data_IF_581018375918
#
_entry.id   IF_581018375918
#
_cell.length_a   1.000
_cell.length_b   1.000
_cell.length_c   1.000
_cell.angle_alpha   90.00
_cell.angle_beta   90.00
_cell.angle_gamma   90.00
#
_symmetry.space_group_name_H-M   'P 1'
#
loop_
_entity.id
_entity.type
_entity.pdbx_description
1 polymer ?
#
# COMPACT_ATOMS: atom_id res chain seq x y z
N UNK A 1 14.82 30.12 28.56
CA UNK A 1 14.35 28.57 27.94
C UNK A 1 15.48 28.05 26.99
N UNK A 2 15.73 26.96 27.25
CA UNK A 2 16.84 26.36 26.43
C UNK A 2 16.28 25.22 25.24
N UNK A 3 16.53 25.34 24.13
CA UNK A 3 15.87 24.62 23.27
C UNK A 3 16.34 23.20 23.92
N UNK A 4 15.63 22.09 23.69
CA UNK A 4 15.87 20.53 23.64
C UNK A 4 16.98 20.22 22.81
N UNK A 5 18.02 19.25 23.48
CA UNK A 5 19.37 19.29 22.88
C UNK A 5 18.33 17.72 21.98
N UNK A 6 18.81 17.58 20.87
CA UNK A 6 18.48 16.42 20.07
C UNK A 6 19.56 15.29 20.44
N UNK A 7 19.06 14.55 21.39
CA UNK A 7 19.64 13.30 21.92
C UNK A 7 19.62 12.14 20.61
N UNK A 8 20.78 12.06 19.86
CA UNK A 8 20.97 11.25 19.06
C UNK A 8 20.71 9.87 19.55
N UNK A 9 19.60 8.47 19.56
CA UNK A 9 19.44 7.93 19.65
C UNK A 9 20.86 6.64 19.10
N UNK A 10 21.88 6.56 19.31
CA UNK A 10 22.64 5.67 18.99
C UNK A 10 22.29 4.11 19.80
N UNK A 11 22.01 3.17 19.28
CA UNK A 11 21.63 2.04 19.19
C UNK A 11 23.09 1.59 19.43
N UNK A 12 23.83 0.97 20.62
CA UNK A 12 25.15 0.53 20.71
C UNK A 12 24.86 -0.93 19.53
N UNK A 13 25.51 -0.87 18.83
CA UNK A 13 26.10 -2.29 18.12
C UNK A 13 27.66 -1.47 17.90
N UNK A 14 27.99 -2.80 18.78
CA UNK A 14 29.43 -2.74 19.27
C UNK A 14 29.67 -3.51 18.19
N UNK A 15 30.42 -2.78 17.02
CA UNK A 15 31.15 -3.62 16.38
C UNK A 15 32.79 -3.37 16.34
N UNK A 16 34.31 -3.79 16.41
CA UNK A 16 35.37 -3.89 16.11
C UNK A 16 35.78 -3.47 15.03
N UNK A 17 36.27 -1.90 15.05
CA UNK A 17 36.42 -1.36 14.15
C UNK A 17 38.01 -2.26 12.97
N UNK A 18 38.30 -2.99 11.84
CA UNK A 18 39.05 -3.12 11.33
C UNK A 18 39.13 -2.36 9.93
N UNK A 19 40.56 -1.53 9.57
CA UNK A 19 40.36 -0.60 8.66
C UNK A 19 40.59 -1.79 7.26
N UNK A 20 39.56 -1.31 6.34
CA UNK A 20 39.62 -1.70 5.33
C UNK A 20 39.91 -0.79 4.32
N UNK A 21 40.86 -1.13 3.28
CA UNK A 21 41.36 0.09 2.24
C UNK A 21 40.53 -0.53 0.93
N UNK A 22 40.61 0.60 0.18
CA UNK A 22 39.81 0.70 -1.07
C UNK A 22 40.70 -0.45 -1.90
N UNK A 23 39.66 -1.51 -2.22
CA UNK A 23 40.02 -2.49 -3.48
C UNK A 23 39.79 -1.51 -4.80
N UNK A 24 40.67 -1.19 -5.63
CA UNK A 24 40.30 -0.95 -7.06
C UNK A 24 39.75 -1.51 -8.39
N UNK A 25 38.86 -0.79 -9.04
CA UNK A 25 38.02 -1.67 -9.87
C UNK A 25 38.61 -2.21 -10.77
N UNK A 26 38.29 -3.54 -10.94
CA UNK A 26 38.55 -4.27 -12.39
C UNK A 26 37.39 -4.27 -13.46
N UNK A 27 37.59 -4.15 -14.87
CA UNK A 27 36.80 -4.13 -15.83
C UNK A 27 35.92 -5.68 -15.71
N UNK A 28 35.04 -5.71 -16.82
CA UNK A 28 33.95 -7.10 -16.22
C UNK A 28 34.74 -8.00 -16.95
N UNK A 29 35.01 -8.79 -16.10
CA UNK A 29 35.55 -10.61 -16.76
C UNK A 29 33.94 -11.30 -16.45
N UNK A 30 33.88 -11.81 -17.16
CA UNK A 30 32.65 -12.95 -16.76
C UNK A 30 32.95 -13.47 -14.74
N UNK A 31 31.90 -12.94 -14.33
CA UNK A 31 32.08 -12.84 -12.69
C UNK A 31 31.83 -14.42 -12.56
N UNK A 32 33.08 -15.23 -12.59
CA UNK A 32 33.22 -16.62 -11.80
C UNK A 32 32.51 -16.35 -10.24
N UNK A 33 31.58 -17.17 -10.06
CA UNK A 33 30.98 -17.43 -8.55
C UNK A 33 32.12 -18.06 -8.05
N UNK A 34 32.74 -17.36 -6.53
CA UNK A 34 33.32 -18.13 -5.55
C UNK A 34 33.42 -19.07 -5.32
N UNK A 35 34.13 -20.34 -4.64
CA UNK A 35 33.70 -21.64 -4.47
C UNK A 35 33.13 -21.61 -2.70
N UNK A 36 33.66 -20.50 -2.31
CA UNK A 36 33.08 -20.03 -0.78
C UNK A 36 31.59 -19.74 -1.06
N UNK A 37 31.00 -19.56 -1.66
CA UNK A 37 28.90 -18.45 -1.65
C UNK A 37 28.30 -19.93 -1.94
N UNK A 38 28.93 -20.73 -2.76
CA UNK A 38 27.82 -22.60 -3.24
C UNK A 38 27.48 -22.94 -1.32
N UNK A 39 26.25 -22.79 -1.22
CA UNK A 39 25.81 -23.47 0.19
C UNK A 39 25.56 -24.72 -0.47
N UNK A 40 25.81 -26.04 0.37
CA UNK A 40 25.51 -27.21 0.01
C UNK A 40 24.36 -28.30 0.08
N UNK A 41 23.41 -27.11 0.56
CA UNK A 41 22.05 -27.38 0.68
C UNK A 41 20.99 -26.92 -0.35
N UNK A 42 20.11 -26.76 -0.89
CA UNK A 42 19.28 -26.65 -1.95
C UNK A 42 18.57 -25.49 -1.09
N UNK A 43 17.46 -24.99 -2.29
CA UNK A 43 16.43 -23.96 -1.39
C UNK A 43 15.73 -24.29 -0.48
N UNK A 44 14.85 -25.87 -0.74
CA UNK A 44 14.43 -26.41 0.20
C UNK A 44 14.53 -27.13 1.05
N UNK A 45 15.94 -27.36 1.23
CA UNK A 45 16.88 -28.10 2.95
C UNK A 45 16.57 -26.39 3.48
N UNK A 46 16.63 -25.45 2.78
CA UNK A 46 16.88 -24.21 3.90
C UNK A 46 15.48 -23.25 4.22
N UNK A 47 15.00 -23.31 3.40
CA UNK A 47 13.60 -23.27 3.36
C UNK A 47 12.48 -23.67 3.97
N UNK A 48 12.84 -25.02 3.90
CA UNK A 48 11.94 -26.10 4.17
C UNK A 48 10.65 -26.13 2.84
N UNK A 49 9.52 -27.16 2.90
CA UNK A 49 8.41 -27.40 2.29
C UNK A 49 7.83 -26.55 1.61
N UNK A 50 7.53 -25.93 0.66
CA UNK A 50 6.78 -24.63 0.03
C UNK A 50 5.43 -24.51 0.83
N UNK A 51 4.57 -25.62 1.14
CA UNK A 51 3.87 -25.62 1.93
C UNK A 51 4.01 -24.26 3.77
N UNK A 52 4.99 -24.32 3.84
CA UNK A 52 5.57 -24.08 5.60
C UNK A 52 5.95 -22.92 4.99
N UNK A 53 6.64 -22.27 3.84
CA UNK A 53 6.93 -21.25 4.01
C UNK A 53 6.52 -19.92 4.07
N UNK A 54 6.99 -18.49 5.01
CA UNK A 54 6.07 -17.63 5.31
C UNK A 54 6.71 -16.60 3.97
N UNK A 55 6.14 -16.43 2.99
CA UNK A 55 6.51 -15.53 1.74
C UNK A 55 6.22 -13.96 2.59
N UNK A 56 6.48 -12.99 2.54
CA UNK A 56 6.87 -11.70 2.57
C UNK A 56 6.06 -10.56 1.24
N UNK A 57 6.46 -11.64 0.11
CA UNK A 57 6.13 -10.85 -1.27
C UNK A 57 6.46 -11.66 -1.88
N UNK A 58 6.02 -11.93 -3.44
CA UNK A 58 6.63 -11.75 -4.88
C UNK A 58 6.01 -10.91 -5.85
N UNK A 59 6.93 -10.63 -6.89
CA UNK A 59 7.62 -9.16 -7.54
C UNK A 59 8.38 -9.74 -8.77
N UNK A 60 8.47 -9.38 -10.04
CA UNK A 60 9.51 -9.65 -11.49
C UNK A 60 10.77 -10.24 -10.94
N UNK A 61 11.12 -9.27 -9.82
CA UNK A 61 12.82 -9.53 -9.38
C UNK A 61 12.80 -10.62 -8.16
N UNK A 62 11.63 -11.33 -7.89
CA UNK A 62 12.23 -12.32 -6.66
C UNK A 62 11.72 -12.36 -5.73
N UNK A 63 11.01 -13.69 -4.95
CA UNK A 63 10.08 -13.78 -4.08
C UNK A 63 11.15 -13.89 -2.47
N UNK A 64 10.56 -13.23 -1.50
CA UNK A 64 11.37 -13.23 -0.03
C UNK A 64 10.29 -13.95 0.85
N UNK A 65 11.51 -15.04 1.52
CA UNK A 65 11.12 -15.82 2.32
C UNK A 65 11.74 -15.42 4.13
N UNK A 66 10.71 -15.81 5.05
CA UNK A 66 11.62 -15.76 6.27
C UNK A 66 12.68 -16.88 6.42
N UNK A 67 13.70 -16.60 7.37
CA UNK A 67 15.27 -17.49 7.42
C UNK A 67 15.01 -18.46 8.41
N UNK A 68 14.12 -19.42 8.23
CA UNK A 68 14.09 -20.21 9.23
C UNK A 68 15.35 -20.55 10.59
N UNK A 69 16.39 -20.34 9.88
CA UNK A 69 17.74 -20.84 10.62
C UNK A 69 18.23 -19.45 11.46
N UNK A 70 17.93 -18.18 10.98
CA UNK A 70 18.05 -16.62 11.67
C UNK A 70 16.78 -15.73 11.42
N UNK A 71 16.26 -15.80 12.42
CA UNK A 71 14.76 -14.98 12.91
C UNK A 71 15.02 -13.66 12.84
N UNK A 72 16.20 -13.15 12.54
CA UNK A 72 16.23 -11.78 12.16
C UNK A 72 16.77 -11.26 10.71
N UNK A 73 16.68 -12.50 9.90
CA UNK A 73 16.92 -12.69 8.64
C UNK A 73 15.59 -12.99 7.31
N UNK A 74 15.94 -12.42 6.21
CA UNK A 74 14.91 -13.12 5.16
C UNK A 74 15.89 -13.65 4.23
N UNK A 75 15.26 -14.37 2.89
CA UNK A 75 16.02 -14.77 2.09
C UNK A 75 15.53 -14.04 0.88
N UNK A 76 15.97 -13.53 0.17
CA UNK A 76 14.95 -12.95 -1.34
C UNK A 76 15.95 -14.00 -2.05
N UNK A 77 14.82 -14.85 -3.08
CA UNK A 77 15.27 -15.75 -4.35
C UNK A 77 14.82 -15.34 -5.59
N UNK A 78 16.07 -15.12 -6.42
CA UNK A 78 15.42 -14.27 -7.47
C UNK A 78 14.96 -15.67 -8.67
N UNK A 79 13.66 -14.69 -9.25
CA UNK A 79 13.28 -15.52 -10.23
C UNK A 79 13.03 -16.30 -11.38
N UNK A 80 14.80 -15.49 -11.87
CA UNK A 80 15.46 -16.04 -13.03
C UNK A 80 15.55 -17.85 -13.13
N UNK A 81 14.57 -18.37 -13.92
CA UNK A 81 15.08 -19.35 -14.71
C UNK A 81 15.98 -18.94 -15.16
N UNK A 82 16.85 -18.60 -15.26
CA UNK A 82 18.00 -17.79 -16.23
C UNK A 82 19.10 -19.48 -16.37
N UNK A 83 19.19 -19.37 -17.78
CA UNK A 83 20.78 -20.28 -18.00
C UNK A 83 21.63 -19.84 -17.64
N UNK A 84 21.75 -18.45 -17.44
CA UNK A 84 23.26 -17.79 -17.14
C UNK A 84 23.39 -17.12 -15.33
N UNK A 85 23.73 -18.01 -14.37
CA UNK A 85 23.45 -17.94 -13.09
C UNK A 85 24.98 -16.59 -12.41
N UNK A 86 25.80 -16.52 -13.75
CA UNK A 86 26.53 -15.53 -13.34
C UNK A 86 26.26 -13.94 -13.63
N UNK A 87 25.57 -14.03 -14.40
CA UNK A 87 24.96 -12.72 -14.74
C UNK A 87 23.62 -12.46 -13.81
N UNK A 88 22.94 -13.66 -13.04
CA UNK A 88 22.29 -13.11 -11.51
C UNK A 88 23.16 -12.92 -10.44
N UNK A 89 24.08 -13.70 -10.04
CA UNK A 89 25.15 -13.88 -9.25
C UNK A 89 25.89 -11.96 -9.22
N UNK A 90 26.15 -12.09 -10.26
CA UNK A 90 26.49 -10.73 -10.41
C UNK A 90 25.28 -9.46 -9.89
N UNK A 91 24.47 -9.25 -10.15
CA UNK A 91 23.31 -8.60 -10.00
C UNK A 91 23.34 -8.33 -8.62
N UNK A 92 22.90 -9.87 -8.11
CA UNK A 92 22.83 -9.70 -6.62
C UNK A 92 23.54 -9.52 -5.51
N UNK A 93 24.33 -9.74 -6.04
CA UNK A 93 26.37 -8.94 -5.77
C UNK A 93 26.00 -7.27 -5.66
N UNK A 94 25.60 -6.85 -6.70
CA UNK A 94 25.61 -5.30 -6.46
C UNK A 94 24.29 -4.74 -5.48
N UNK A 95 23.02 -5.63 -5.65
CA UNK A 95 22.22 -5.24 -4.60
C UNK A 95 22.74 -5.48 -3.46
N UNK A 96 22.89 -6.43 -3.18
CA UNK A 96 23.57 -6.69 -1.49
C UNK A 96 24.95 -5.78 -1.16
N UNK A 97 25.95 -5.41 -2.24
CA UNK A 97 26.86 -3.93 -1.96
C UNK A 97 26.07 -2.59 -1.34
N UNK A 98 24.84 -2.42 -2.25
CA UNK A 98 24.38 -1.15 -1.98
C UNK A 98 23.41 -1.53 -0.55
N UNK A 99 23.03 -2.43 -0.58
CA UNK A 99 21.76 -2.72 0.86
C UNK A 99 22.74 -2.84 2.05
N UNK A 100 24.36 -3.46 2.13
CA UNK A 100 25.41 -2.91 2.86
C UNK A 100 25.68 -1.72 3.40
N UNK A 101 25.97 -0.86 2.30
CA UNK A 101 26.18 0.67 2.42
C UNK A 101 25.10 1.15 2.99
N UNK A 102 24.09 1.01 2.92
CA UNK A 102 22.94 1.06 3.72
C UNK A 102 22.78 0.88 5.31
N UNK A 103 22.79 -0.40 5.39
CA UNK A 103 22.44 -1.40 6.56
C UNK A 103 23.19 -1.65 7.70
N UNK A 104 24.25 -1.07 6.70
CA UNK A 104 25.86 -1.54 7.72
C UNK A 104 26.36 -3.09 7.19
N UNK A 105 28.06 -3.12 7.64
CA UNK A 105 28.29 -4.48 6.73
C UNK A 105 27.73 -5.76 7.63
N UNK A 106 27.07 -6.80 6.64
CA UNK A 106 26.84 -8.28 7.43
C UNK A 106 25.43 -8.08 7.37
N UNK A 107 24.59 -7.01 6.96
CA UNK A 107 23.56 -6.97 6.51
C UNK A 107 22.59 -7.68 5.31
N UNK A 108 23.92 -7.97 4.40
CA UNK A 108 23.33 -8.61 2.92
C UNK A 108 24.39 -9.83 3.06
N UNK A 109 23.81 -10.91 2.91
CA UNK A 109 25.08 -12.27 2.10
C UNK A 109 24.74 -13.03 0.98
N UNK A 110 25.33 -12.24 -0.16
CA UNK A 110 24.71 -13.18 -1.56
C UNK A 110 25.01 -14.95 -1.62
N UNK A 111 24.02 -15.61 -2.08
CA UNK A 111 24.86 -17.40 -2.08
C UNK A 111 24.38 -17.70 -3.14
N UNK A 112 24.56 -18.86 -3.51
CA UNK A 112 24.23 -19.64 -5.03
C UNK A 112 23.57 -21.42 -3.91
N UNK A 113 22.56 -21.64 -4.40
CA UNK A 113 22.23 -23.21 -3.61
C UNK A 113 22.69 -24.46 -4.45
N UNK A 114 22.85 -25.18 -3.89
CA UNK A 114 22.81 -26.80 -4.60
C UNK A 114 22.23 -27.06 -5.76
N UNK A 115 20.82 -26.30 -5.99
CA UNK A 115 20.22 -26.73 -7.28
C UNK A 115 19.97 -25.26 -8.30
N UNK A 116 21.38 -24.24 -7.97
CA UNK A 116 21.97 -23.20 -8.58
C UNK A 116 20.71 -22.21 -8.76
N UNK A 117 20.54 -21.84 -7.72
CA UNK A 117 19.56 -20.27 -7.12
C UNK A 117 19.89 -19.18 -6.66
N UNK A 118 20.35 -18.48 -7.26
CA UNK A 118 20.74 -17.45 -6.51
C UNK A 118 20.48 -16.70 -5.81
N UNK A 119 20.34 -16.69 -4.59
CA UNK A 119 20.24 -15.67 -3.39
C UNK A 119 20.30 -14.80 -2.76
N UNK A 120 19.87 -13.82 -1.80
CA UNK A 120 20.53 -13.03 -0.76
C UNK A 120 20.01 -13.38 0.23
N UNK A 121 20.61 -13.39 0.95
CA UNK A 121 20.23 -13.73 2.52
C UNK A 121 20.56 -11.76 3.63
N UNK A 122 19.65 -11.47 3.93
CA UNK A 122 19.23 -9.36 4.15
C UNK A 122 18.44 -9.69 5.88
N UNK A 123 18.99 -8.37 6.51
CA UNK A 123 18.44 -8.33 7.92
C UNK A 123 17.04 -8.12 7.74
N UNK A 124 16.46 -8.50 8.58
CA UNK A 124 14.86 -7.82 8.34
C UNK A 124 14.80 -6.49 8.39
N UNK A 125 13.79 -5.52 8.05
CA UNK A 125 13.99 -4.23 8.18
C UNK A 125 12.41 -3.95 9.20
N UNK A 126 12.50 -3.21 10.11
CA UNK A 126 11.19 -3.08 10.77
C UNK A 126 10.26 -2.71 9.99
N UNK A 127 8.89 -2.57 10.39
CA UNK A 127 7.88 -2.42 9.96
C UNK A 127 7.16 -2.78 9.01
N UNK A 128 5.89 -2.36 7.94
CA UNK A 128 5.30 -2.97 6.94
C UNK A 128 5.41 -1.90 5.76
N UNK A 129 5.20 -2.37 5.15
CA UNK A 129 5.25 -2.09 3.19
C UNK A 129 4.14 -0.75 3.08
N UNK A 130 4.52 0.07 2.77
CA UNK A 130 3.57 1.74 3.16
C UNK A 130 2.29 1.21 2.49
N UNK A 131 2.11 0.53 0.87
CA UNK A 131 0.73 -0.08 0.52
C UNK A 131 0.03 -1.07 1.61
N UNK A 132 0.09 -0.92 2.79
CA UNK A 132 -0.79 -1.96 3.44
C UNK A 132 -0.51 -1.31 4.92
N UNK A 133 0.04 -0.03 5.50
CA UNK A 133 0.17 1.06 6.15
C UNK A 133 -1.54 1.72 5.89
N UNK A 134 -2.43 1.69 7.43
CA UNK A 134 -3.40 2.58 7.30
C UNK A 134 -3.27 4.26 7.69
N UNK A 135 -3.96 5.10 7.16
CA UNK A 135 -3.71 6.53 7.69
C UNK A 135 -3.71 6.87 9.22
N UNK A 136 -4.62 5.59 9.85
CA UNK A 136 -4.55 5.63 11.55
C UNK A 136 -3.15 5.54 11.89
N UNK A 137 -2.53 4.30 11.65
CA UNK A 137 -1.30 4.16 11.90
C UNK A 137 -0.11 4.75 11.21
N UNK A 138 -0.17 6.06 10.60
CA UNK A 138 0.53 7.08 10.54
C UNK A 138 0.76 7.74 12.17
N UNK A 139 1.37 8.27 12.72
CA UNK A 139 1.20 8.56 13.89
C UNK A 139 0.72 10.28 14.16
N UNK A 140 0.50 10.73 15.10
CA UNK A 140 -0.16 12.17 15.55
C UNK A 140 0.05 13.08 14.64
N UNK A 141 1.58 13.57 14.49
CA UNK A 141 1.96 14.38 13.58
C UNK A 141 2.41 14.25 12.67
N UNK A 142 1.54 14.51 11.52
CA UNK A 142 2.06 14.99 10.19
C UNK A 142 3.39 15.20 9.88
N UNK A 143 3.98 16.30 10.52
CA UNK A 143 5.08 17.35 10.56
C UNK A 143 6.20 16.22 10.86
N UNK A 144 5.77 15.29 11.76
CA UNK A 144 7.16 14.04 11.83
C UNK A 144 7.39 13.09 11.05
N UNK A 145 6.43 13.14 10.40
CA UNK A 145 6.11 11.82 9.55
C UNK A 145 6.57 12.13 7.89
N UNK A 146 6.35 14.07 7.71
CA UNK A 146 7.36 14.49 6.48
C UNK A 146 8.54 14.64 7.28
N UNK A 147 8.98 15.01 8.44
CA UNK A 147 10.56 14.97 9.08
C UNK A 147 11.27 13.77 8.76
N UNK A 148 10.45 12.28 8.99
CA UNK A 148 11.03 11.52 8.86
C UNK A 148 11.20 11.07 7.70
N UNK A 149 10.57 11.34 6.49
CA UNK A 149 10.82 11.21 4.85
C UNK A 149 12.47 11.86 4.67
N UNK A 150 12.67 13.18 5.15
CA UNK A 150 13.41 14.07 5.22
C UNK A 150 14.69 13.00 5.78
N UNK A 151 14.62 12.25 7.08
CA UNK A 151 15.92 11.81 7.51
C UNK A 151 15.72 10.53 6.82
N UNK A 152 15.11 10.08 6.29
CA UNK A 152 15.46 8.91 5.12
C UNK A 152 15.95 9.64 4.01
N UNK A 153 15.73 10.59 3.57
CA UNK A 153 16.62 10.95 2.41
C UNK A 153 18.04 11.48 2.72
N UNK A 154 18.28 11.86 3.73
CA UNK A 154 19.29 12.52 4.02
C UNK A 154 20.34 11.08 5.14
N UNK A 155 19.78 10.44 5.35
CA UNK A 155 20.54 8.77 5.00
C UNK A 155 20.69 7.94 4.40
N UNK A 156 19.88 8.42 2.97
CA UNK A 156 20.26 7.80 1.92
C UNK A 156 21.21 8.69 1.22
N UNK A 157 21.91 10.17 0.45
CA UNK A 157 22.30 10.50 1.04
C UNK A 157 23.75 10.48 1.42
N UNK A 158 23.65 10.36 2.92
CA UNK A 158 24.82 9.91 3.42
C UNK A 158 25.26 8.45 3.40
N UNK A 159 24.51 7.35 2.89
CA UNK A 159 25.03 6.54 2.26
C UNK A 159 25.62 6.76 0.95
N UNK A 160 25.54 7.47 0.73
CA UNK A 160 26.01 7.84 -1.33
C UNK A 160 25.14 6.87 -2.26
N UNK A 161 23.73 6.48 -1.65
CA UNK A 161 22.86 5.78 -2.36
C UNK A 161 21.64 6.70 -2.92
N UNK A 162 21.38 6.37 -4.33
CA UNK A 162 20.16 6.74 -5.06
C UNK A 162 19.33 5.90 -5.48
N UNK A 163 17.83 5.81 -4.75
CA UNK A 163 16.63 4.93 -4.93
C UNK A 163 16.07 4.87 -5.89
N UNK A 164 16.23 4.77 -7.24
CA UNK A 164 15.49 4.83 -8.08
C UNK A 164 14.05 4.34 -8.23
N UNK A 165 14.10 3.43 -7.19
CA UNK A 165 12.29 2.55 -7.50
C UNK A 165 11.83 3.22 -5.86
N UNK A 166 11.53 4.18 -5.08
CA UNK A 166 11.00 4.76 -3.77
C UNK A 166 9.74 4.32 -3.80
N UNK A 167 9.09 3.62 -4.18
CA UNK A 167 7.60 2.99 -4.22
C UNK A 167 6.81 2.74 -2.62
N UNK A 168 5.82 2.56 -2.64
CA UNK A 168 4.78 1.98 -1.30
C UNK A 168 5.10 0.98 -1.23
N UNK A 169 5.69 -0.25 -2.30
CA UNK A 169 6.01 -1.57 -1.72
C UNK A 169 7.31 -1.83 -1.11
N UNK A 170 8.28 -0.71 -1.91
CA UNK A 170 9.75 -0.50 -1.41
C UNK A 170 9.93 -0.13 -0.23
N UNK A 171 9.12 0.53 -0.04
CA UNK A 171 9.00 1.74 1.40
C UNK A 171 8.33 1.06 2.78
N UNK A 172 9.34 0.68 4.06
CA UNK A 172 8.22 0.14 4.91
C UNK A 172 8.06 1.32 5.88
N UNK A 173 6.80 1.27 6.62
CA UNK A 173 6.98 2.11 7.69
C UNK A 173 6.75 1.61 9.02
N UNK A 174 7.58 2.06 10.03
CA UNK A 174 7.30 1.21 11.19
C UNK A 174 6.74 2.23 12.18
N UNK A 175 5.39 2.31 12.39
CA UNK A 175 5.01 3.35 14.03
C UNK A 175 5.55 3.60 15.14
N UNK A 176 6.28 2.16 15.78
CA UNK A 176 7.04 2.47 16.69
C UNK A 176 7.98 3.20 16.72
N UNK A 177 8.92 3.14 15.72
CA UNK A 177 9.77 4.45 15.61
C UNK A 177 9.78 5.46 14.90
N UNK A 178 8.37 5.64 14.17
CA UNK A 178 8.11 6.73 12.74
C UNK A 178 9.14 6.78 11.93
N UNK A 179 9.97 5.46 12.01
CA UNK A 179 10.88 5.85 10.62
C UNK A 179 10.08 5.02 9.42
N UNK A 180 11.08 5.30 8.57
CA UNK A 180 10.98 5.01 6.71
C UNK A 180 12.19 3.95 6.66
N UNK A 181 11.74 2.96 5.52
CA UNK A 181 13.24 1.45 5.86
C UNK A 181 12.61 1.43 4.06
N UNK A 182 14.19 1.60 3.73
CA UNK A 182 13.94 0.91 2.27
C UNK A 182 14.29 -0.10 1.76
N UNK A 183 13.40 -0.38 1.10
CA UNK A 183 14.12 -2.17 0.58
C UNK A 183 14.16 -1.63 -0.75
N UNK A 184 14.74 -3.26 -1.46
CA UNK A 184 15.02 -3.21 -2.78
C UNK A 184 15.92 -2.43 -3.71
N UNK A 185 16.98 -2.63 -3.41
CA UNK A 185 18.12 -1.81 -3.78
C UNK A 185 18.34 -2.29 -5.19
N UNK A 186 17.86 -2.87 -5.99
CA UNK A 186 17.86 -4.17 -6.86
C UNK A 186 18.56 -2.34 -8.16
N UNK A 187 17.63 -1.43 -8.40
CA UNK A 187 17.74 -0.15 -9.12
C UNK A 187 18.04 0.91 -8.48
N UNK A 188 18.76 0.51 -7.28
CA UNK A 188 19.51 2.11 -6.83
C UNK A 188 20.87 1.60 -7.35
N UNK A 189 21.33 3.38 -7.11
CA UNK A 189 22.64 3.70 -7.93
C UNK A 189 23.57 4.81 -7.13
N UNK A 190 24.98 4.56 -6.90
CA UNK A 190 25.66 5.08 -6.21
C UNK A 190 25.83 6.74 -6.95
N UNK A 191 26.16 7.81 -6.14
CA UNK A 191 26.31 8.69 -6.67
C UNK A 191 27.64 8.70 -6.88
N UNK A 192 27.59 9.49 -8.54
CA UNK A 192 29.41 9.72 -8.72
C UNK A 192 30.48 10.63 -8.25
N UNK A 193 31.35 10.47 -8.09
CA UNK A 193 32.21 11.23 -7.48
C UNK A 193 31.89 12.91 -7.41
N UNK A 194 32.00 13.28 -8.79
CA UNK A 194 31.39 14.48 -9.14
C UNK A 194 30.30 15.02 -8.99
N UNK A 195 29.67 14.42 -8.45
CA UNK A 195 28.35 15.06 -7.77
C UNK A 195 27.92 15.53 -6.65
N UNK A 196 28.91 14.73 -6.01
CA UNK A 196 28.95 14.92 -4.13
C UNK A 196 30.25 16.04 -4.21
N UNK A 197 31.22 16.44 -5.10
CA UNK A 197 32.18 18.14 -4.89
C UNK A 197 30.81 19.09 -4.37
N UNK A 198 31.78 20.33 -3.73
CA UNK A 198 30.75 21.16 -3.39
C UNK A 198 30.89 21.76 -4.94
N UNK A 199 31.48 22.03 -5.78
CA UNK A 199 31.22 22.88 -7.12
C UNK A 199 29.99 22.17 -7.91
N UNK A 200 30.04 20.63 -7.82
CA UNK A 200 29.05 20.29 -8.73
C UNK A 200 27.90 20.89 -9.13
N UNK A 201 27.35 20.97 -10.49
CA UNK A 201 25.92 22.01 -11.30
C UNK A 201 24.38 21.48 -9.90
N UNK A 202 24.81 20.35 -9.13
CA UNK A 202 23.93 20.30 -7.89
C UNK A 202 24.43 19.19 -6.74
N UNK A 203 25.20 19.39 -6.29
CA UNK A 203 26.41 19.22 -5.01
C UNK A 203 24.95 18.45 -4.34
N UNK A 204 25.52 17.34 -3.70
CA UNK A 204 24.82 16.54 -3.06
C UNK A 204 23.15 16.70 -3.31
N UNK A 205 21.92 16.72 -2.37
CA UNK A 205 20.69 16.44 -2.44
C UNK A 205 19.79 16.80 -3.99
N UNK A 206 20.18 17.68 -4.98
CA UNK A 206 19.91 17.74 -6.28
C UNK A 206 20.32 16.55 -7.40
N UNK A 207 21.26 15.86 -6.88
CA UNK A 207 21.65 14.90 -8.21
C UNK A 207 20.48 13.64 -8.51
N UNK A 208 19.37 13.77 -7.83
CA UNK A 208 18.66 12.20 -7.71
C UNK A 208 16.98 12.46 -7.43
N UNK A 209 16.15 11.95 -7.36
CA UNK A 209 14.81 11.71 -6.58
C UNK A 209 14.26 13.12 -6.02
N UNK A 210 14.52 13.86 -5.65
CA UNK A 210 13.87 14.75 -5.20
C UNK A 210 12.32 14.74 -5.73
N UNK A 211 12.38 14.76 -7.06
CA UNK A 211 10.78 15.12 -7.75
C UNK A 211 9.87 13.40 -7.15
N UNK A 212 10.36 12.21 -7.03
CA UNK A 212 10.07 10.60 -6.48
C UNK A 212 9.47 10.87 -4.87
N UNK A 213 10.49 11.32 -4.16
CA UNK A 213 10.27 11.74 -2.62
C UNK A 213 9.74 12.57 -2.39
N UNK A 214 9.20 13.81 -3.23
CA UNK A 214 8.52 14.87 -3.18
C UNK A 214 6.72 14.36 -3.41
N UNK A 215 6.65 13.58 -4.63
CA UNK A 215 5.74 13.12 -4.80
C UNK A 215 4.79 11.95 -4.02
N UNK A 216 6.16 11.00 -3.25
CA UNK A 216 5.50 10.58 -2.54
C UNK A 216 5.05 11.25 -1.18
N UNK A 217 6.09 11.69 -0.63
CA UNK A 217 6.10 13.15 0.22
C UNK A 217 4.28 13.38 0.31
N UNK A 218 4.08 13.86 -0.75
CA UNK A 218 2.65 14.37 -1.29
C UNK A 218 1.52 13.27 -1.51
N UNK A 219 1.95 12.43 -1.88
CA UNK A 219 0.70 11.32 -1.36
C UNK A 219 0.80 10.85 0.15
N UNK A 220 2.08 10.86 0.70
CA UNK A 220 1.63 9.90 1.82
C UNK A 220 0.77 11.00 2.64
N UNK A 221 0.78 12.58 2.62
CA UNK A 221 0.32 13.96 3.47
C UNK A 221 -0.75 13.68 3.27
N UNK A 222 -1.41 13.34 1.68
CA UNK A 222 -2.58 13.25 1.30
C UNK A 222 -3.76 12.03 2.04
N UNK A 223 -2.76 10.95 1.94
CA UNK A 223 -3.11 9.31 2.45
C UNK A 223 -3.73 10.26 4.06
N UNK A 224 -3.03 11.13 4.93
CA UNK A 224 -3.16 10.48 6.18
C UNK A 224 -4.15 12.11 6.57
N UNK A 225 -4.20 13.11 5.48
CA UNK A 225 -5.38 14.21 5.26
C UNK A 225 -6.87 13.08 5.15
N UNK A 226 -6.52 12.09 4.47
CA UNK A 226 -7.84 10.77 4.06
C UNK A 226 -8.43 10.63 5.51
N UNK A 227 -7.81 10.46 6.59
CA UNK A 227 -8.09 10.03 8.05
C UNK A 227 -9.37 10.63 8.34
N UNK A 228 -10.75 10.03 7.76
CA UNK A 228 -11.74 10.51 8.40
C UNK A 228 -12.16 9.64 9.84
N UNK A 229 -12.33 10.35 11.13
CA UNK A 229 -12.59 9.10 11.91
C UNK A 229 -14.46 8.74 11.73
N UNK A 230 -15.25 8.99 10.77
CA UNK A 230 -16.04 8.10 10.70
C UNK A 230 -15.74 6.98 9.46
N UNK A 231 -14.60 6.93 8.94
CA UNK A 231 -14.38 5.40 8.58
C UNK A 231 -13.67 4.59 9.20
N UNK A 232 -14.21 3.50 9.40
CA UNK A 232 -13.64 2.26 9.86
C UNK A 232 -12.76 1.35 9.25
N UNK A 233 -11.51 0.69 9.52
CA UNK A 233 -10.49 0.60 8.69
C UNK A 233 -10.46 -0.96 9.57
N UNK A 234 -10.31 -1.93 8.54
CA UNK A 234 -10.40 -3.87 8.42
C UNK A 234 -9.29 -4.30 8.02
N UNK A 235 -8.60 -5.16 8.46
CA UNK A 235 -7.81 -5.88 8.02
C UNK A 235 -8.33 -6.88 6.96
N UNK A 236 -9.40 -7.14 6.55
CA UNK A 236 -10.16 -7.71 5.61
C UNK A 236 -9.39 -7.31 4.12
N UNK A 237 -9.18 -8.24 3.41
CA UNK A 237 -9.48 -7.91 2.14
C UNK A 237 -10.70 -7.83 1.34
N UNK A 238 -10.78 -7.23 0.25
CA UNK A 238 -12.21 -7.27 -0.34
C UNK A 238 -12.69 -8.80 -0.66
N UNK A 239 -12.26 -9.76 -1.15
CA UNK A 239 -12.81 -10.66 -1.52
C UNK A 239 -12.91 -11.46 -0.28
N UNK A 240 -12.42 -11.66 1.02
CA UNK A 240 -12.82 -11.90 1.90
C UNK A 240 -14.31 -11.63 2.44
N UNK A 241 -14.49 -10.49 2.26
CA UNK A 241 -15.78 -9.40 2.55
C UNK A 241 -16.94 -10.30 1.87
N UNK A 242 -16.64 -10.16 0.54
CA UNK A 242 -17.51 -10.41 -0.69
C UNK A 242 -17.75 -11.42 -1.31
N UNK A 243 -16.59 -12.46 -1.11
CA UNK A 243 -16.01 -13.62 -1.43
C UNK A 243 -15.44 -13.05 -3.32
N UNK A 244 -14.20 -14.02 -3.27
CA UNK A 244 -13.33 -13.71 -4.60
C UNK A 244 -14.25 -13.96 -5.88
N UNK A 245 -15.13 -14.43 -6.29
CA UNK A 245 -16.26 -14.13 -7.83
C UNK A 245 -16.70 -12.82 -7.90
N UNK A 246 -17.15 -12.23 -6.66
CA UNK A 246 -17.27 -10.63 -6.44
C UNK A 246 -16.38 -9.86 -7.58
N UNK A 247 -15.13 -9.99 -6.63
CA UNK A 247 -13.77 -9.09 -6.98
C UNK A 247 -13.13 -8.69 -8.34
N UNK A 248 -13.36 -9.84 -9.52
CA UNK A 248 -13.01 -9.94 -10.73
C UNK A 248 -13.97 -9.10 -11.20
N UNK A 249 -14.66 -8.19 -11.17
CA UNK A 249 -15.69 -7.40 -12.25
C UNK A 249 -15.11 -6.04 -11.61
N UNK A 250 -14.07 -5.54 -12.27
CA UNK A 250 -13.57 -3.93 -11.96
C UNK A 250 -14.71 -2.81 -12.60
N UNK A 251 -15.43 -2.96 -13.08
CA UNK A 251 -16.76 -2.48 -13.57
C UNK A 251 -17.48 -1.86 -12.54
N UNK A 252 -17.45 -2.05 -11.28
CA UNK A 252 -18.91 -1.50 -10.84
C UNK A 252 -19.42 -0.46 -10.86
N UNK A 253 -21.32 -0.75 -11.16
CA UNK A 253 -21.62 0.29 -10.87
C UNK A 253 -22.48 0.70 -9.61
N UNK A 254 -22.62 2.01 -9.40
CA UNK A 254 -23.04 2.54 -8.34
C UNK A 254 -24.70 1.48 -8.55
N UNK A 255 -25.12 1.05 -7.54
CA UNK A 255 -25.93 -0.05 -6.75
C UNK A 255 -25.71 -1.17 -6.57
N UNK A 256 -24.69 -1.85 -7.59
CA UNK A 256 -23.86 -3.64 -6.83
C UNK A 256 -23.95 -3.22 -5.04
N UNK A 257 -24.85 -4.40 -5.02
CA UNK A 257 -24.88 -4.60 -3.33
C UNK A 257 -24.30 -6.26 -3.17
N UNK A 258 -23.55 -6.31 -1.89
CA UNK A 258 -23.31 -8.03 -1.93
C UNK A 258 -23.95 -8.35 -0.58
N UNK A 259 -24.15 -9.39 0.18
CA UNK A 259 -24.83 -10.19 1.47
C UNK A 259 -23.72 -9.53 2.11
N UNK A 260 -23.31 -8.90 3.21
CA UNK A 260 -22.84 -9.45 4.48
C UNK A 260 -22.67 -10.64 4.79
N UNK A 261 -21.99 -11.85 4.86
CA UNK A 261 -21.52 -13.09 5.13
C UNK A 261 -21.78 -13.33 7.05
N UNK A 262 -21.64 -12.41 7.66
CA UNK A 262 -21.98 -12.35 9.05
C UNK A 262 -23.08 -11.71 9.59
N UNK A 263 -23.52 -10.79 8.78
CA UNK A 263 -25.47 -10.29 9.23
C UNK A 263 -26.07 -10.13 7.97
N UNK A 264 -26.70 -11.07 8.30
CA UNK A 264 -27.79 -10.89 7.13
C UNK A 264 -29.30 -9.64 7.13
N UNK A 265 -28.92 -8.86 7.99
CA UNK A 265 -29.06 -7.47 8.15
C UNK A 265 -28.51 -6.85 7.12
N UNK A 266 -27.17 -6.80 6.79
CA UNK A 266 -26.43 -5.98 6.17
C UNK A 266 -25.92 -6.37 4.85
N UNK A 267 -25.63 -5.52 4.26
CA UNK A 267 -24.78 -5.49 2.60
C UNK A 267 -23.66 -4.43 2.66
N UNK A 268 -22.42 -5.03 1.59
CA UNK A 268 -21.34 -4.45 1.57
C UNK A 268 -21.88 -3.71 -0.02
N UNK A 269 -22.04 -2.40 0.28
CA UNK A 269 -21.65 -1.61 -1.06
C UNK A 269 -20.28 -0.95 -1.84
N UNK A 270 -19.59 -1.95 -2.86
CA UNK A 270 -18.13 -0.75 -3.05
C UNK A 270 -18.29 0.53 -3.85
N UNK A 271 -17.62 1.10 -3.17
CA UNK A 271 -18.05 2.77 -3.45
C UNK A 271 -16.34 3.16 -4.37
N UNK A 272 -15.40 2.63 -4.27
CA UNK A 272 -14.28 2.69 -4.64
C UNK A 272 -13.01 2.30 -4.70
N UNK A 273 -11.85 1.86 -5.25
CA UNK A 273 -10.33 1.57 -4.61
C UNK A 273 -9.50 2.89 -4.58
N UNK A 274 -8.70 2.71 -3.59
CA UNK A 274 -7.84 3.99 -3.31
C UNK A 274 -6.80 3.41 -4.23
N UNK A 275 -5.90 3.63 -5.21
CA UNK A 275 -4.61 3.51 -5.05
C UNK A 275 -3.80 4.66 -4.65
N UNK A 276 -2.68 4.37 -4.18
CA UNK A 276 -2.18 5.39 -3.85
C UNK A 276 -1.57 6.92 -4.77
N UNK A 277 -1.46 6.39 -5.73
CA UNK A 277 -1.32 6.85 -7.45
C UNK A 277 -2.84 8.36 -6.85
N UNK A 278 -4.18 7.57 -6.59
CA UNK A 278 -5.16 8.76 -7.02
C UNK A 278 -4.94 10.05 -5.87
N UNK A 279 -3.79 9.77 -4.66
CA UNK A 279 -4.27 10.83 -4.10
C UNK A 279 -3.18 11.87 -4.19
N UNK A 280 -2.46 12.13 -5.62
CA UNK A 280 -1.31 13.37 -5.60
C UNK A 280 -1.67 14.55 -5.75
N UNK A 281 -1.15 15.87 -5.19
CA UNK A 281 -1.75 16.72 -5.09
C UNK A 281 -1.81 17.53 -6.64
N UNK A 282 -2.29 18.20 -6.76
CA UNK A 282 -3.64 18.69 -7.87
C UNK A 282 -3.93 17.86 -8.50
N UNK A 283 -4.22 16.39 -7.66
CA UNK A 283 -5.46 15.61 -8.28
C UNK A 283 -6.37 15.57 -7.15
N UNK A 284 -7.29 16.06 -7.53
CA UNK A 284 -8.89 16.56 -6.95
C UNK A 284 -9.39 14.89 -6.55
N UNK A 285 -9.56 14.09 -7.52
CA UNK A 285 -10.07 12.68 -7.38
C UNK A 285 -10.21 11.74 -6.17
N UNK A 286 -8.93 11.61 -5.25
CA UNK A 286 -9.05 11.16 -4.54
C UNK A 286 -9.97 11.89 -3.40
N UNK A 287 -9.77 12.90 -2.99
CA UNK A 287 -10.36 14.14 -1.80
C UNK A 287 -11.59 13.71 -2.05
N UNK A 288 -12.07 14.16 -3.36
CA UNK A 288 -13.67 14.16 -3.86
C UNK A 288 -14.39 13.11 -3.64
N UNK A 289 -13.72 11.97 -4.10
CA UNK A 289 -13.85 10.08 -4.00
C UNK A 289 -14.17 10.15 -2.39
N UNK A 290 -13.60 10.63 -1.55
CA UNK A 290 -13.35 10.40 -0.16
C UNK A 290 -14.95 11.27 0.50
N UNK A 291 -14.38 12.37 -0.11
CA UNK A 291 -15.90 13.47 0.33
C UNK A 291 -17.35 12.81 0.07
N UNK A 292 -17.31 12.27 -1.29
CA UNK A 292 -18.59 11.51 -1.70
C UNK A 292 -19.00 10.69 -1.37
N UNK A 293 -18.15 9.82 -0.58
CA UNK A 293 -18.60 8.80 0.07
C UNK A 293 -18.92 8.86 1.97
N UNK A 294 -18.24 9.97 2.23
CA UNK A 294 -18.82 10.37 3.99
C UNK A 294 -20.29 11.23 3.75
N UNK A 295 -20.15 11.91 2.54
CA UNK A 295 -21.55 12.38 2.22
C UNK A 295 -22.91 11.22 2.18
N UNK A 296 -21.96 10.19 1.23
CA UNK A 296 -23.22 8.95 1.00
C UNK A 296 -23.56 7.99 2.12
N UNK A 297 -22.43 8.05 3.12
CA UNK A 297 -22.77 7.71 4.48
C UNK A 297 -23.54 8.10 5.40
N UNK A 298 -23.53 10.07 5.09
CA UNK A 298 -24.36 10.66 6.46
C UNK A 298 -25.66 10.10 5.48
N UNK A 299 -25.83 11.11 4.54
CA UNK A 299 -27.26 10.69 3.71
C UNK A 299 -28.10 9.70 4.19
N UNK A 300 -27.47 8.75 3.67
CA UNK A 300 -27.94 7.41 4.00
C UNK A 300 -28.49 7.13 5.54
N UNK A 301 -27.71 7.53 6.44
CA UNK A 301 -28.25 7.12 7.95
C UNK A 301 -29.16 8.44 8.49
N UNK A 302 -28.98 9.63 7.57
CA UNK A 302 -30.10 10.76 7.17
C UNK A 302 -31.74 10.39 7.01
N UNK A 303 -31.78 9.14 6.15
CA UNK A 303 -32.97 8.55 5.88
C UNK A 303 -32.79 7.20 6.03
N UNK A 304 -32.12 6.61 6.49
CA UNK A 304 -32.45 4.92 7.15
C UNK A 304 -32.49 4.97 8.76
N UNK A 305 -31.76 6.08 9.39
CA UNK A 305 -31.58 6.34 10.88
C UNK A 305 -30.29 5.96 11.30
N UNK A 306 -29.66 6.67 11.98
CA UNK A 306 -27.88 6.61 12.81
C UNK A 306 -28.19 5.18 12.85
N UNK A 307 -26.52 4.63 12.63
CA UNK A 307 -26.11 3.17 12.98
C UNK A 307 -26.16 2.44 11.38
N UNK A 308 -27.03 2.75 10.65
CA UNK A 308 -28.16 2.18 9.34
C UNK A 308 -26.78 1.83 8.37
N UNK A 309 -25.47 2.69 8.68
CA UNK A 309 -24.30 2.47 7.79
C UNK A 309 -22.65 2.68 8.39
N UNK A 310 -22.00 1.84 7.92
CA UNK A 310 -20.24 1.93 8.47
C UNK A 310 -19.75 2.36 7.22
N UNK A 311 -18.65 3.31 7.21
CA UNK A 311 -18.13 3.53 5.59
C UNK A 311 -16.75 2.51 6.40
N UNK A 312 -16.42 1.97 5.12
CA UNK A 312 -14.85 1.04 5.72
C UNK A 312 -14.26 1.20 4.61
N UNK A 313 -13.02 0.90 5.08
CA UNK A 313 -11.32 0.89 4.35
C UNK A 313 -11.41 -0.27 4.51
N UNK A 314 -10.57 -1.40 4.09
CA UNK A 314 -9.83 -2.55 3.59
C UNK A 314 -8.69 -2.31 3.54
N UNK A 315 -7.60 -3.26 3.55
CA UNK A 315 -6.33 -3.57 3.83
C UNK A 315 -5.79 -3.07 2.07
N UNK A 316 -6.20 -3.39 0.98
CA UNK A 316 -5.80 -3.54 -0.23
C UNK A 316 -6.22 -2.08 -0.79
N UNK A 317 -6.94 -1.36 -0.15
CA UNK A 317 -7.51 0.17 -0.01
C UNK A 317 -8.93 0.17 -0.67
N UNK A 318 -9.96 -0.92 -0.78
CA UNK A 318 -11.22 -0.77 -1.13
C UNK A 318 -11.83 0.34 -0.10
N UNK A 319 -12.52 0.94 -0.59
CA UNK A 319 -13.74 2.24 0.18
C UNK A 319 -14.99 1.18 0.28
N UNK A 320 -16.23 0.87 1.11
CA UNK A 320 -17.13 -0.18 1.44
C UNK A 320 -18.14 0.88 2.08
N UNK A 321 -19.09 0.72 1.79
CA UNK A 321 -20.52 1.34 2.33
C UNK A 321 -20.84 -0.54 3.09
N UNK A 322 -20.58 -0.48 4.62
CA UNK A 322 -21.76 -1.82 4.95
C UNK A 322 -22.75 -1.02 5.53
N UNK A 323 -23.73 -1.23 4.79
CA UNK A 323 -25.28 -0.80 5.02
C UNK A 323 -26.17 -1.55 5.50
N UNK A 324 -27.37 -1.40 5.72
CA UNK A 324 -28.65 -1.83 6.33
C UNK A 324 -28.83 -2.43 4.80
N UNK A 325 -29.47 -3.66 5.27
CA UNK A 325 -29.51 -4.46 3.90
C UNK A 325 -31.65 -3.23 3.40
N UNK A 326 -31.94 -3.07 2.53
CA UNK A 326 -33.05 -2.20 2.45
C UNK A 326 -34.01 -3.46 1.16
N UNK A 327 -34.79 -3.72 1.43
CA UNK A 327 -35.91 -4.57 0.46
C UNK A 327 -36.31 -4.22 -0.41
N UNK A 328 -36.04 -5.55 -1.63
CA UNK A 328 -36.38 -5.36 -2.69
C UNK A 328 -35.05 -6.17 -4.29
N UNK A 329 -34.91 -5.48 -5.20
CA UNK A 329 -33.74 -5.97 -5.82
C UNK A 329 -33.89 -5.09 -6.87
N UNK A 330 -32.74 -4.17 -7.21
CA UNK A 330 -31.85 -3.88 -8.17
C UNK A 330 -32.54 -4.00 -9.86
N UNK A 331 -32.54 -3.15 -10.31
CA UNK A 331 -32.99 -3.52 -11.46
C UNK A 331 -32.20 -2.64 -12.64
N UNK A 332 -31.86 -3.40 -13.98
CA UNK A 332 -31.35 -2.48 -15.20
C UNK A 332 -31.67 -1.15 -15.83
N UNK A 333 -31.76 0.09 -16.00
CA UNK A 333 -31.93 0.73 -16.48
C UNK A 333 -32.53 0.78 -18.04
N UNK A 334 -32.42 -0.52 -18.66
CA UNK A 334 -32.91 -0.62 -19.64
C UNK A 334 -33.70 -1.52 -19.72
N UNK A 335 -34.26 -2.59 -18.84
CA UNK A 335 -34.79 -3.26 -18.40
C UNK A 335 -36.76 -2.64 -18.18
N UNK A 336 -37.64 -3.45 -18.95
CA UNK A 336 -39.41 -2.78 -18.54
C UNK A 336 -39.10 -2.41 -16.88
N UNK A 337 -39.78 -1.42 -16.71
CA UNK A 337 -39.98 -0.77 -15.48
C UNK A 337 -41.50 -1.97 -14.56
N UNK A 338 -40.72 -2.23 -13.91
CA UNK A 338 -41.84 -3.25 -12.89
C UNK A 338 -43.33 -2.39 -12.77
N UNK A 339 -44.48 -3.30 -12.81
CA UNK A 339 -45.89 -3.25 -12.28
C UNK A 339 -45.67 -2.37 -11.16
N UNK A 340 -46.16 -1.28 -11.15
CA UNK A 340 -46.40 0.15 -9.68
C UNK A 340 -45.09 1.13 -9.38
N UNK A 341 -44.07 0.52 -10.43
CA UNK A 341 -42.95 1.34 -9.97
C UNK A 341 -43.08 3.03 -10.31
N UNK A 342 -43.66 3.81 -10.86
CA UNK A 342 -44.17 5.19 -11.28
C UNK A 342 -44.77 5.68 -9.86
N UNK A 343 -45.85 4.68 -9.32
CA UNK A 343 -46.53 4.95 -8.24
C UNK A 343 -45.51 5.02 -6.57
N UNK A 344 -44.97 3.78 -6.69
CA UNK A 344 -43.75 4.08 -5.55
C UNK A 344 -42.93 5.06 -5.64
N UNK A 345 -42.26 5.35 -7.24
CA UNK A 345 -41.31 6.76 -7.40
C UNK A 345 -42.14 7.68 -6.90
N UNK A 346 -42.79 8.23 -6.89
CA UNK A 346 -43.98 9.56 -6.21
C UNK A 346 -43.54 9.27 -4.95
N UNK A 347 -44.05 8.65 -3.90
CA UNK A 347 -44.28 7.82 -2.58
C UNK A 347 -42.50 7.98 -2.04
N UNK A 348 -41.63 7.76 -2.96
CA UNK A 348 -40.02 7.44 -2.33
C UNK A 348 -39.91 8.95 -2.73
N UNK A 349 -39.88 9.84 -3.76
CA UNK A 349 -39.80 11.21 -3.78
C UNK A 349 -40.30 12.01 -2.73
N UNK A 350 -41.72 12.12 -2.76
CA UNK A 350 -42.14 12.87 -1.34
C UNK A 350 -41.48 11.95 0.20
N UNK A 351 -40.97 11.21 0.34
CA UNK A 351 -39.94 10.70 1.38
C UNK A 351 -38.97 11.24 1.45
N UNK A 352 -38.38 11.52 0.40
CA UNK A 352 -36.82 12.46 0.12
C UNK A 352 -37.23 13.61 0.66
N UNK A 353 -38.60 14.38 0.16
CA UNK A 353 -39.03 15.77 0.44
C UNK A 353 -39.25 15.96 1.62
N UNK A 354 -39.72 14.91 2.19
CA UNK A 354 -40.45 15.13 3.62
C UNK A 354 -38.92 15.15 5.30
N UNK A 355 -37.76 13.99 4.31
CA UNK A 355 -36.29 14.16 4.91
C UNK A 355 -35.95 15.20 4.90
N UNK A 356 -36.19 16.20 3.56
CA UNK A 356 -35.23 17.44 3.44
C UNK A 356 -34.07 16.99 2.63
N UNK A 357 -34.18 16.54 1.74
CA UNK A 357 -33.26 15.37 0.92
C UNK A 357 -33.57 15.55 -0.56
N UNK A 358 -32.49 16.12 -1.08
CA UNK A 358 -32.30 16.81 -2.62
C UNK A 358 -31.66 15.39 -3.03
N UNK A 359 -32.17 14.76 -4.75
CA UNK A 359 -31.91 14.13 -5.19
C UNK A 359 -31.36 13.81 -6.00
N UNK A 360 -30.04 14.88 -6.71
CA UNK A 360 -30.07 15.58 -8.57
C UNK A 360 -30.12 14.35 -9.30
N UNK A 361 -29.19 13.54 -9.01
CA UNK A 361 -28.96 12.42 -10.13
C UNK A 361 -29.31 10.53 -9.94
N UNK A 362 -30.80 10.83 -9.30
CA UNK A 362 -31.31 9.27 -9.29
C UNK A 362 -31.73 8.65 -10.54
N UNK A 363 -30.95 7.80 -10.34
CA UNK A 363 -31.16 6.74 -11.34
C UNK A 363 -31.96 5.16 -11.16
N UNK A 364 -32.31 4.42 -11.99
CA UNK A 364 -32.99 2.78 -11.48
C UNK A 364 -31.66 2.08 -10.68
N UNK A 365 -30.37 2.21 -10.86
CA UNK A 365 -29.63 1.90 -10.56
C UNK A 365 -29.38 1.99 -9.32
N UNK A 366 -29.46 2.76 -9.00
CA UNK A 366 -29.70 3.03 -7.34
C UNK A 366 -30.58 3.09 -6.56
N UNK A 367 -31.37 2.26 -6.79
CA UNK A 367 -32.71 2.15 -6.47
C UNK A 367 -33.06 0.55 -6.24
N UNK A 368 -33.72 -0.24 -5.02
CA UNK A 368 -34.71 -1.40 -4.77
C UNK A 368 -35.79 -1.26 -4.86
N UNK A 369 -36.17 -2.35 -5.76
CA UNK A 369 -37.81 -2.26 -6.46
C UNK A 369 -38.12 -3.67 -5.44
N UNK A 370 -39.16 -3.36 -4.46
CA UNK A 370 -39.55 -4.22 -3.19
C UNK A 370 -41.12 -4.53 -4.41
N UNK A 371 -41.14 -5.63 -4.70
CA UNK A 371 -42.60 -5.86 -5.47
C UNK A 371 -43.68 -6.87 -4.64
N UNK A 372 -43.79 -7.24 -3.02
CA UNK A 372 -44.34 -7.25 -2.36
C UNK A 372 -45.06 -6.59 -1.77
N UNK A 373 -44.10 -5.23 -1.79
CA UNK A 373 -44.80 -4.50 -1.04
C UNK A 373 -45.39 -2.80 -2.05
N UNK A 374 -44.54 -3.23 -3.47
CA UNK A 374 -44.61 -2.55 -4.52
C UNK A 374 -44.16 -1.21 -3.70
N UNK A 375 -42.97 -0.87 -3.10
CA UNK A 375 -42.27 0.10 -2.31
C UNK A 375 -40.60 0.33 -3.46
N UNK A 376 -40.80 1.56 -3.27
CA UNK A 376 -39.09 1.90 -4.01
C UNK A 376 -38.17 2.13 -2.80
N UNK A 377 -36.94 1.78 -2.75
CA UNK A 377 -36.16 2.03 -1.72
C UNK A 377 -34.77 2.32 -2.48
N UNK A 378 -34.50 4.03 -1.75
CA UNK A 378 -32.68 4.69 -2.63
C UNK A 378 -31.67 3.45 -1.71
N UNK A 379 -30.64 3.19 -2.24
CA UNK A 379 -29.29 2.70 -2.34
C UNK A 379 -28.07 3.26 -2.58
N UNK A 380 -28.25 4.46 -3.21
CA UNK A 380 -27.09 5.63 -3.48
C UNK A 380 -27.60 6.89 -3.19
N UNK A 381 -26.95 8.01 -2.52
CA UNK A 381 -27.09 9.07 -1.49
C UNK A 381 -25.84 9.97 -2.06
N UNK A 382 -24.72 9.48 -2.80
CA UNK A 382 -23.26 10.26 -3.41
C UNK A 382 -23.45 11.46 -3.09
N UNK A 383 -24.81 11.86 -3.90
CA UNK A 383 -25.19 13.19 -4.69
C UNK A 383 -26.48 13.80 -3.87
N UNK A 384 -26.14 13.55 -3.15
CA UNK A 384 -27.34 14.02 -2.26
C UNK A 384 -26.74 15.54 -1.31
N UNK A 385 -28.06 16.23 -1.08
CA UNK A 385 -27.83 16.66 -0.31
C UNK A 385 -28.90 17.49 0.38
N UNK A 386 -29.05 18.10 1.82
CA UNK A 386 -30.27 18.40 2.77
C UNK A 386 -30.76 20.13 2.04
N UNK A 387 -31.91 20.09 1.78
CA UNK A 387 -32.68 21.31 1.44
C UNK A 387 -32.25 22.18 2.38
N UNK A 388 -32.42 23.69 2.40
CA UNK A 388 -31.98 24.60 3.31
C UNK A 388 -33.25 25.18 3.57
#
# INVERSE_FOLDING_TARGET
MTPPSLQSIHYPVMFTESPCSPVKSLAPGRSEIPDGVRESRTLDDILGPMSERSSHGEGDAGAVFDDPQNPGFVIKVSHAETSDVGAEWAAVQRSAEKWMRFYGHGSAEPFVTADNRVCVRLNKVPGSPMRSIWPSEYGMSKHDIMLSMDLLQGRLIDAGLRHEDISTSNLHFDPETNCFWPTDFDTASTFTSSAMTPEAASPGPLASDHAMLSSLRKRVSALMDSHAPDVVETYAVLSELIGPDAVVSHAWRCGQIFPDPEDDGRVYKPLFKFEFDDFAPDIETGPEKLSRAVNEKRMFEHYYGKGSADLMRTRNGYYLLRMKRVPGVTFDASAPAPEGYQAAYREMRYRFLAAGIEHPGLRPEHLCFDASTKTLNPLSFASCRLIG
#
